data_IF_392217446640
#
_entry.id   IF_392217446640
#
_cell.length_a   1.000
_cell.length_b   1.000
_cell.length_c   1.000
_cell.angle_alpha   90.00
_cell.angle_beta   90.00
_cell.angle_gamma   90.00
#
_symmetry.space_group_name_H-M   'P 1'
#
loop_
_entity.id
_entity.type
_entity.pdbx_description
1 polymer ?
#
# COMPACT_ATOMS: atom_id res chain seq x y z
N UNK A 1 9.20 11.59 -9.99
CA UNK A 1 10.28 10.67 -9.26
C UNK A 1 8.98 10.43 -8.08
N UNK A 2 8.33 9.26 -7.89
CA UNK A 2 7.31 8.91 -6.85
C UNK A 2 8.10 8.56 -5.49
N UNK A 3 7.31 8.70 -4.45
CA UNK A 3 7.62 8.31 -3.92
C UNK A 3 7.19 7.22 -2.75
N UNK A 4 6.08 7.18 -2.86
CA UNK A 4 5.44 5.49 -1.95
C UNK A 4 3.32 5.59 -3.44
N UNK A 5 3.44 4.34 -3.23
CA UNK A 5 2.35 3.92 -3.95
C UNK A 5 1.34 3.51 -3.11
N UNK A 6 0.16 3.98 -3.12
CA UNK A 6 -1.08 4.11 -2.65
C UNK A 6 -2.36 3.76 -3.68
N UNK A 7 -2.87 2.55 -3.43
CA UNK A 7 -3.42 1.49 -4.46
C UNK A 7 -4.95 0.79 -3.28
N UNK A 8 -6.09 0.82 -3.79
CA UNK A 8 -6.90 -0.19 -3.31
C UNK A 8 -6.45 -1.36 -3.73
N UNK A 9 -6.79 -2.58 -2.84
CA UNK A 9 -7.20 -3.67 -2.75
C UNK A 9 -7.87 -4.14 -3.96
N UNK A 10 -9.12 -3.67 -4.34
CA UNK A 10 -10.14 -4.54 -4.72
C UNK A 10 -9.93 -3.22 -6.32
N UNK A 11 -9.44 -2.93 -6.85
CA UNK A 11 -9.54 -1.86 -8.29
C UNK A 11 -10.50 -2.98 -8.87
N UNK A 12 -11.23 -1.97 -9.51
CA UNK A 12 -12.33 -2.35 -10.56
C UNK A 12 -11.79 -1.76 -11.77
N UNK A 13 -11.30 -3.96 -12.51
CA UNK A 13 -10.84 -4.13 -13.81
C UNK A 13 -10.16 -4.82 -14.12
N UNK A 14 -9.04 -5.08 -14.98
CA UNK A 14 -8.42 -6.28 -14.75
C UNK A 14 -6.76 -6.26 -14.28
N UNK A 15 -6.58 -5.33 -13.30
CA UNK A 15 -5.88 -5.35 -12.48
C UNK A 15 -6.41 -5.35 -11.26
N UNK A 16 -5.65 -5.81 -9.92
CA UNK A 16 -5.89 -5.96 -8.14
C UNK A 16 -4.80 -5.28 -7.99
N UNK A 17 -5.10 -4.61 -6.61
CA UNK A 17 -3.90 -3.58 -5.63
C UNK A 17 -2.62 -5.09 -5.22
N UNK A 18 -3.10 -6.30 -5.41
CA UNK A 18 -1.53 -6.53 -4.92
C UNK A 18 -0.79 -6.65 -6.53
N UNK A 19 -1.24 -7.03 -7.07
CA UNK A 19 -1.00 -6.88 -8.64
C UNK A 19 0.07 -5.74 -8.71
N UNK A 20 -0.54 -4.45 -8.32
CA UNK A 20 0.29 -2.98 -8.93
C UNK A 20 1.33 -3.14 -7.95
N UNK A 21 1.19 -3.60 -6.38
CA UNK A 21 2.26 -3.55 -5.63
C UNK A 21 3.33 -4.36 -6.02
N UNK A 22 2.96 -5.49 -6.25
CA UNK A 22 3.90 -6.51 -7.13
C UNK A 22 4.65 -5.79 -7.94
N UNK A 23 4.21 -5.41 -9.01
CA UNK A 23 4.76 -4.38 -10.12
C UNK A 23 5.72 -3.59 -9.29
N UNK A 24 5.32 -2.68 -8.55
CA UNK A 24 6.14 -1.62 -7.88
C UNK A 24 7.39 -2.49 -7.06
N UNK A 25 7.06 -3.17 -6.72
CA UNK A 25 8.47 -4.03 -6.24
C UNK A 25 9.33 -4.53 -6.70
N UNK A 26 9.06 -5.33 -7.82
CA UNK A 26 10.10 -5.40 -8.94
C UNK A 26 10.54 -4.47 -9.71
N UNK A 27 10.15 -3.40 -9.51
CA UNK A 27 10.87 -2.06 -9.67
C UNK A 27 12.06 -1.76 -8.91
N UNK A 28 11.19 -1.68 -7.57
CA UNK A 28 12.27 -1.06 -6.72
C UNK A 28 11.98 -2.18 -5.24
N UNK A 29 12.56 -3.40 -5.00
CA UNK A 29 12.83 -3.93 -3.44
C UNK A 29 11.84 -3.70 -2.26
N UNK A 30 12.09 -2.02 -2.45
CA UNK A 30 12.11 -1.13 -1.58
C UNK A 30 11.07 0.05 -1.17
N UNK A 31 10.43 0.08 -2.57
CA UNK A 31 9.33 0.72 -2.47
C UNK A 31 8.43 0.81 -1.41
N UNK A 32 7.64 2.17 -0.97
CA UNK A 32 6.82 2.06 -0.29
C UNK A 32 5.61 1.70 -0.68
N UNK A 33 4.91 0.69 0.03
CA UNK A 33 3.61 0.70 -0.25
C UNK A 33 2.74 1.13 0.65
N UNK A 34 0.91 1.43 0.38
CA UNK A 34 0.10 1.97 1.66
C UNK A 34 -1.18 1.26 0.70
N UNK A 35 -2.06 0.37 1.01
CA UNK A 35 -2.57 -0.62 0.50
C UNK A 35 -4.01 0.09 1.42
N UNK A 36 -5.41 0.66 0.49
CA UNK A 36 -6.37 0.53 1.06
C UNK A 36 -7.19 -0.36 0.89
N UNK A 37 -8.48 -0.46 1.65
CA UNK A 37 -9.68 -1.56 1.44
C UNK A 37 -10.74 -1.18 1.87
N UNK A 38 -12.22 -1.77 1.37
CA UNK A 38 -13.02 -1.40 2.32
C UNK A 38 -13.47 -3.12 2.60
N UNK A 39 -12.87 -3.83 2.76
CA UNK A 39 -13.06 -5.35 2.71
C UNK A 39 -11.88 -6.12 1.93
N UNK A 40 -11.96 -7.72 2.54
CA UNK A 40 -10.93 -8.32 1.99
C UNK A 40 -9.57 -8.32 2.65
N UNK A 41 -9.87 -6.80 3.37
CA UNK A 41 -8.13 -6.95 4.11
C UNK A 41 -7.63 -8.52 5.43
N UNK A 42 -8.13 -8.97 5.35
CA UNK A 42 -8.00 -10.29 5.92
C UNK A 42 -6.89 -11.16 4.94
N UNK A 43 -6.70 -11.16 4.10
CA UNK A 43 -6.16 -11.45 2.51
C UNK A 43 -4.82 -10.82 2.70
N UNK A 44 -4.44 -9.88 3.47
CA UNK A 44 -3.38 -8.83 3.37
C UNK A 44 -1.85 -9.43 4.11
N UNK A 45 -1.89 -10.72 5.19
CA UNK A 45 -0.91 -11.45 5.47
C UNK A 45 -0.53 -11.92 4.86
N UNK A 46 -1.25 -12.80 3.19
CA UNK A 46 -0.94 -13.45 2.74
C UNK A 46 -0.71 -13.43 1.14
N UNK A 47 -0.95 -12.02 0.94
CA UNK A 47 -1.10 -11.59 -0.81
C UNK A 47 -0.31 -10.07 -0.63
N UNK A 48 0.06 -9.42 0.71
CA UNK A 48 0.42 -7.85 1.02
C UNK A 48 1.82 -8.15 0.13
N UNK A 49 2.78 -7.12 0.19
CA UNK A 49 3.89 -7.07 -0.18
C UNK A 49 4.44 -6.70 0.92
N UNK A 50 5.57 -7.68 1.44
CA UNK A 50 6.68 -7.08 3.15
C UNK A 50 6.69 -5.92 3.28
N UNK A 51 6.55 -5.24 4.11
CA UNK A 51 6.56 -3.98 4.97
C UNK A 51 5.75 -2.55 3.99
N UNK A 52 4.71 -3.81 3.56
CA UNK A 52 3.26 -2.77 3.18
C UNK A 52 3.09 -2.14 4.51
N UNK A 53 1.63 -0.93 4.63
CA UNK A 53 1.06 -0.43 5.63
C UNK A 53 -0.58 -1.46 4.83
N UNK A 54 -1.80 -1.77 5.60
CA UNK A 54 -3.18 -1.69 5.37
C UNK A 54 -3.67 -0.64 5.73
N UNK A 55 -4.46 0.20 5.34
CA UNK A 55 -5.12 1.07 5.98
C UNK A 55 -6.56 0.75 5.62
N UNK A 56 -7.71 0.84 6.44
CA UNK A 56 -9.16 0.23 6.21
C UNK A 56 -10.22 1.35 6.43
N UNK A 57 -11.41 1.43 5.18
CA UNK A 57 -12.21 2.10 5.00
C UNK A 57 -13.65 1.98 5.99
N UNK A 58 -14.05 2.62 6.55
CA UNK A 58 -13.71 4.14 5.96
C UNK A 58 -12.71 4.29 7.03
N UNK A 59 -11.76 5.77 6.45
CA UNK A 59 -10.81 6.25 7.15
C UNK A 59 -10.55 7.96 6.86
N UNK A 60 -9.74 8.64 7.40
CA UNK A 60 -10.11 10.25 7.73
C UNK A 60 -8.69 10.51 6.88
N UNK A 61 -9.24 11.63 6.17
CA UNK A 61 -7.76 12.36 5.75
C UNK A 61 -6.92 12.76 6.29
N UNK A 62 -6.69 12.35 7.66
CA UNK A 62 -5.50 12.56 8.78
C UNK A 62 -4.74 11.58 8.66
N UNK A 63 -5.74 10.40 8.62
CA UNK A 63 -5.37 8.76 9.15
C UNK A 63 -4.42 8.34 7.92
N UNK A 64 -4.95 8.99 6.32
CA UNK A 64 -4.44 8.82 5.47
C UNK A 64 -2.99 9.07 5.62
N UNK A 65 -3.30 10.89 5.49
CA UNK A 65 -1.73 11.45 5.44
C UNK A 65 -0.66 11.11 7.00
N UNK A 66 -1.37 10.47 8.38
CA UNK A 66 -0.07 9.88 8.64
C UNK A 66 0.37 8.33 8.88
N UNK A 67 -1.04 7.69 8.31
CA UNK A 67 0.13 6.48 7.48
C UNK A 67 0.91 6.38 6.88
N UNK A 68 0.87 7.29 5.56
CA UNK A 68 1.51 7.89 4.47
C UNK A 68 3.28 7.85 5.14
N UNK A 69 2.79 8.97 6.40
CA UNK A 69 4.25 10.08 6.79
C UNK A 69 5.06 8.29 7.91
N UNK A 70 4.09 7.76 8.17
CA UNK A 70 4.89 6.36 9.06
C UNK A 70 5.63 5.61 8.04
N UNK A 71 4.96 5.15 6.79
CA UNK A 71 5.36 4.81 6.01
C UNK A 71 6.88 5.22 4.94
N UNK A 72 6.88 6.56 5.20
CA UNK A 72 7.95 7.30 4.02
C UNK A 72 9.18 7.02 5.22
N UNK A 73 8.84 7.25 6.77
CA UNK A 73 10.31 7.60 8.01
C UNK A 73 10.74 5.97 7.95
N UNK A 74 9.60 5.05 7.91
CA UNK A 74 10.01 3.77 8.42
C UNK A 74 10.74 3.18 6.35
N UNK A 75 10.63 3.85 5.79
CA UNK A 75 11.20 3.13 4.13
C UNK A 75 12.05 4.25 3.59
N UNK A 76 12.13 5.50 4.35
CA UNK A 76 13.93 6.16 3.63
C UNK A 76 14.82 5.25 4.11
N UNK A 77 15.51 5.18 3.16
CA UNK A 77 17.15 4.82 3.31
C UNK A 77 17.57 5.79 4.13
N UNK A 78 18.70 5.76 5.06
CA UNK A 78 19.66 6.63 5.70
C UNK A 78 20.67 7.21 4.32
#
# INVERSE_FOLDING_TARGET
KYSALVTDIRLLGRLDGWRVARGAREIDPSFPVLYITGGGGDEWPTRGVPDSVLLNKPFSPDELVAAIAKLLKNGAPA
#
